data_IF_830373174839
#
_entry.id   IF_830373174839
#
_cell.length_a   1.000
_cell.length_b   1.000
_cell.length_c   1.000
_cell.angle_alpha   90.00
_cell.angle_beta   90.00
_cell.angle_gamma   90.00
#
_symmetry.space_group_name_H-M   'P 1'
#
loop_
_entity.id
_entity.type
_entity.pdbx_description
1 polymer ?
#
# COMPACT_ATOMS: atom_id res chain seq x y z
N UNK A 1 9.28 -7.35 -15.83
CA UNK A 1 8.37 -6.72 -14.28
C UNK A 1 7.35 -6.04 -14.96
N UNK A 2 6.18 -6.24 -14.02
CA UNK A 2 5.03 -5.89 -14.25
C UNK A 2 4.55 -4.86 -13.13
N UNK A 3 5.25 -3.59 -13.22
CA UNK A 3 4.01 -2.61 -12.00
C UNK A 3 2.81 -3.19 -12.09
N UNK A 4 2.33 -3.49 -10.64
CA UNK A 4 0.87 -3.54 -10.53
C UNK A 4 0.47 -2.45 -10.55
N UNK A 5 -0.67 -1.89 -11.08
CA UNK A 5 -1.25 -0.73 -11.46
C UNK A 5 -3.18 -0.94 -10.39
N UNK A 6 -3.40 -0.39 -9.84
CA UNK A 6 -4.99 -0.16 -9.21
C UNK A 6 -5.63 0.79 -8.78
N UNK A 7 -6.68 0.85 -8.88
CA UNK A 7 -7.43 1.99 -8.59
C UNK A 7 -8.24 1.39 -6.93
N UNK A 8 -7.98 2.09 -6.15
CA UNK A 8 -8.53 1.90 -4.53
C UNK A 8 -9.40 3.18 -4.00
N UNK A 9 -10.96 2.93 -3.62
CA UNK A 9 -11.44 3.65 -2.88
C UNK A 9 -11.09 3.74 -1.14
N UNK A 10 -10.52 5.43 -1.23
CA UNK A 10 -9.66 5.45 0.21
C UNK A 10 -10.97 5.53 0.98
N UNK A 11 -11.22 5.55 2.58
CA UNK A 11 -11.63 6.34 3.74
C UNK A 11 -12.33 7.07 3.13
N UNK A 12 -12.15 8.77 2.78
CA UNK A 12 -13.00 9.48 2.25
C UNK A 12 -13.95 9.56 0.92
N UNK A 13 -13.50 8.59 0.35
CA UNK A 13 -14.11 8.39 -0.99
C UNK A 13 -13.64 8.89 -1.81
N UNK A 14 -12.32 9.34 -1.66
CA UNK A 14 -11.25 9.46 -2.85
C UNK A 14 -10.92 8.26 -3.55
N UNK A 15 -10.69 8.44 -4.81
CA UNK A 15 -9.89 7.24 -5.81
C UNK A 15 -8.53 7.75 -5.62
N UNK A 16 -8.02 7.16 -5.23
CA UNK A 16 -6.30 6.50 -5.57
C UNK A 16 -5.64 5.67 -6.57
N UNK A 17 -4.85 5.79 -6.89
CA UNK A 17 -3.89 5.00 -8.16
C UNK A 17 -2.84 4.40 -7.46
N UNK A 18 -2.82 3.34 -7.32
CA UNK A 18 -1.66 2.15 -6.27
C UNK A 18 -0.94 1.86 -7.50
N UNK A 19 0.64 1.43 -7.00
CA UNK A 19 1.52 1.16 -8.21
C UNK A 19 2.47 0.86 -7.20
N UNK A 20 2.83 -0.42 -6.99
CA UNK A 20 3.62 -1.36 -6.73
C UNK A 20 4.39 -1.91 -7.60
N UNK A 21 5.74 -1.47 -7.50
CA UNK A 21 6.88 -1.88 -8.21
C UNK A 21 7.42 -3.01 -7.55
N UNK A 22 7.62 -4.09 -8.22
CA UNK A 22 8.54 -5.42 -7.33
C UNK A 22 9.93 -5.30 -6.81
N UNK A 23 10.42 -3.99 -7.45
CA UNK A 23 11.71 -3.59 -6.75
C UNK A 23 11.72 -3.45 -5.43
N UNK A 24 10.53 -3.19 -4.74
CA UNK A 24 10.04 -2.31 -3.49
C UNK A 24 9.54 -0.70 -3.46
N UNK A 25 9.27 -0.31 -4.75
CA UNK A 25 8.73 0.94 -4.93
C UNK A 25 7.25 0.98 -4.79
N UNK A 26 6.61 2.21 -3.86
CA UNK A 26 5.28 2.25 -3.82
C UNK A 26 5.34 3.39 -4.11
N UNK A 27 4.21 3.90 -5.16
CA UNK A 27 3.45 4.79 -5.72
C UNK A 27 2.21 5.28 -5.77
N UNK A 28 1.63 6.42 -4.83
CA UNK A 28 0.20 6.02 -4.63
C UNK A 28 -0.36 7.79 -5.12
N UNK A 29 -1.14 7.84 -6.41
CA UNK A 29 -1.25 9.15 -6.29
C UNK A 29 -2.92 9.44 -5.97
N UNK A 30 -2.83 10.33 -5.01
CA UNK A 30 -4.23 11.20 -4.63
C UNK A 30 -4.42 12.07 -5.16
N UNK A 31 -6.22 12.24 -5.73
CA UNK A 31 -6.55 13.97 -6.14
C UNK A 31 -6.13 14.67 -5.28
N UNK A 32 -5.00 14.74 -3.99
CA UNK A 32 -4.83 16.11 -3.52
C UNK A 32 -3.02 15.95 -3.17
N UNK A 33 -2.33 14.69 -3.09
CA UNK A 33 -1.14 14.58 -2.72
C UNK A 33 -0.43 13.05 -3.53
N UNK A 34 0.75 13.22 -3.78
CA UNK A 34 1.32 11.90 -4.57
C UNK A 34 2.34 11.63 -3.56
N UNK A 35 1.95 10.67 -3.07
CA UNK A 35 2.83 9.52 -1.94
C UNK A 35 4.16 8.52 -3.19
N UNK A 36 5.44 9.22 -2.77
CA UNK A 36 5.83 8.17 -3.27
C UNK A 36 7.21 7.55 -2.38
N UNK A 37 7.34 6.45 -2.39
CA UNK A 37 8.91 6.09 -1.59
C UNK A 37 9.11 4.45 -1.80
N UNK A 38 10.53 4.79 -2.05
CA UNK A 38 11.22 2.92 -1.68
C UNK A 38 10.98 2.45 -0.66
N UNK A 39 9.99 1.53 -0.36
CA UNK A 39 9.49 0.90 0.84
C UNK A 39 9.77 -0.72 1.10
N UNK A 40 10.22 -1.14 2.33
CA UNK A 40 11.27 -2.63 2.78
C UNK A 40 9.46 -3.30 3.25
N UNK A 41 8.85 -2.52 3.87
CA UNK A 41 7.81 -3.13 4.05
C UNK A 41 6.33 -2.87 4.09
N UNK A 42 5.20 -2.89 4.80
CA UNK A 42 4.06 -2.31 4.63
C UNK A 42 3.30 -3.13 5.44
N UNK A 43 3.01 -1.81 6.58
CA UNK A 43 2.09 -2.46 8.16
C UNK A 43 1.12 -2.14 7.67
N UNK A 44 -0.18 -2.22 8.81
CA UNK A 44 -2.05 -2.03 8.58
C UNK A 44 -2.01 -2.16 10.13
N UNK A 45 -2.13 -0.60 10.76
CA UNK A 45 -2.53 -0.74 12.08
C UNK A 45 -4.04 -0.12 12.57
N UNK A 46 -5.02 -0.49 13.18
CA UNK A 46 -6.76 0.09 12.93
C UNK A 46 -6.37 1.27 13.56
N UNK A 47 -7.27 2.25 12.63
CA UNK A 47 -7.09 3.67 12.96
C UNK A 47 -8.26 4.08 13.44
N UNK A 48 -9.60 3.51 13.00
CA UNK A 48 -10.80 3.70 13.46
C UNK A 48 -11.51 2.73 12.81
N UNK A 49 -12.92 2.49 13.56
CA UNK A 49 -13.88 1.10 13.09
C UNK A 49 -14.38 1.58 11.76
N UNK A 50 -13.94 0.38 11.47
CA UNK A 50 -14.13 0.01 9.64
C UNK A 50 -12.94 0.39 8.75
N UNK A 51 -11.77 1.35 9.39
CA UNK A 51 -10.47 1.99 8.53
C UNK A 51 -9.44 1.66 9.51
N UNK A 52 -8.54 0.62 8.47
CA UNK A 52 -7.67 0.93 8.60
C UNK A 52 -6.29 1.82 7.95
N UNK A 53 -5.06 1.88 8.97
CA UNK A 53 -4.42 2.67 8.63
C UNK A 53 -3.13 1.70 7.94
N UNK A 54 -2.62 2.26 6.34
CA UNK A 54 -1.02 1.44 5.91
C UNK A 54 -0.27 2.03 5.94
N UNK A 55 1.13 1.90 7.11
CA UNK A 55 2.38 2.63 7.10
C UNK A 55 3.04 1.56 6.40
N UNK A 56 3.86 2.74 5.04
CA UNK A 56 4.98 2.34 4.74
C UNK A 56 6.21 2.54 5.43
N UNK A 57 6.73 1.21 5.78
CA UNK A 57 8.04 1.53 6.47
C UNK A 57 9.28 1.38 5.85
N UNK A 58 10.41 2.05 5.78
CA UNK A 58 11.49 1.88 5.34
C UNK A 58 12.62 1.28 6.37
N UNK A 59 14.11 1.68 5.86
CA UNK A 59 14.53 0.87 6.46
C UNK A 59 14.47 1.46 7.90
N UNK A 60 14.24 2.74 8.20
CA UNK A 60 14.79 3.09 9.47
C UNK A 60 13.89 3.97 10.21
N UNK A 61 12.84 4.42 9.36
CA UNK A 61 11.39 5.28 9.70
C UNK A 61 10.09 5.00 9.02
N UNK A 62 9.09 4.94 9.31
CA UNK A 62 7.80 4.87 8.71
C UNK A 62 8.12 6.29 7.39
N UNK A 63 7.63 6.00 6.36
CA UNK A 63 8.21 7.06 5.48
C UNK A 63 6.71 8.12 5.11
N UNK A 64 5.64 7.18 5.44
CA UNK A 64 4.40 7.79 5.09
C UNK A 64 3.26 6.90 5.83
N UNK A 65 1.86 7.33 6.16
CA UNK A 65 0.69 6.58 6.71
C UNK A 65 -0.01 6.98 5.93
N UNK A 66 -0.90 6.12 5.65
CA UNK A 66 -2.21 6.43 4.84
C UNK A 66 -3.59 5.83 5.67
N UNK A 67 -4.60 5.83 5.49
CA UNK A 67 -6.11 5.50 6.23
C UNK A 67 -6.72 5.13 4.68
N UNK A 68 -7.15 3.67 5.19
CA UNK A 68 -7.50 3.16 4.17
C UNK A 68 -8.93 2.63 4.67
N UNK A 69 -9.92 2.18 4.01
CA UNK A 69 -11.54 1.50 4.57
C UNK A 69 -10.26 -0.95 4.73
N UNK A 70 -10.84 -0.81 6.08
CA UNK A 70 -10.36 -2.09 6.17
C UNK A 70 -10.12 -3.40 5.31
N UNK A 71 -11.59 -3.35 4.32
CA UNK A 71 -11.52 -4.14 3.08
C UNK A 71 -10.58 -3.75 2.05
N UNK A 72 -10.25 -2.36 1.56
CA UNK A 72 -9.07 -1.83 0.79
C UNK A 72 -7.52 -2.53 1.42
N UNK A 73 -7.19 -2.16 2.91
CA UNK A 73 -6.00 -2.70 3.15
C UNK A 73 -5.93 -4.12 3.34
N UNK A 74 -6.89 -4.96 3.55
CA UNK A 74 -6.48 -6.24 3.46
C UNK A 74 -6.74 -6.52 2.14
N UNK A 75 -7.45 -5.92 0.79
CA UNK A 75 -7.38 -6.13 -0.59
C UNK A 75 -5.21 -6.42 -0.91
N UNK A 76 -5.00 -4.53 -0.52
CA UNK A 76 -3.38 -4.74 -0.58
C UNK A 76 -2.85 -5.08 -0.12
N UNK A 77 -3.29 -5.70 1.41
CA UNK A 77 -1.87 -6.96 1.87
C UNK A 77 -1.90 -8.00 0.97
N UNK A 78 -3.24 -8.30 0.53
CA UNK A 78 -3.24 -9.58 0.03
C UNK A 78 -2.37 -9.54 -1.41
N UNK A 79 -2.44 -8.52 -2.37
CA UNK A 79 -1.85 -8.44 -3.52
C UNK A 79 -0.35 -8.32 -3.44
N UNK A 80 0.01 -7.37 -2.33
CA UNK A 80 1.70 -7.19 -2.07
C UNK A 80 1.87 -8.73 -1.43
N UNK A 81 0.85 -9.24 -0.63
CA UNK A 81 1.64 -11.18 -0.17
C UNK A 81 1.36 -12.26 -1.27
N UNK A 82 0.32 -11.66 -2.15
CA UNK A 82 0.22 -13.21 -3.08
C UNK A 82 2.08 -12.47 -4.28
N UNK A 83 2.55 -11.00 -4.51
CA UNK A 83 3.19 -11.47 -5.50
C UNK A 83 4.90 -11.23 -4.14
N UNK A 84 5.48 -10.84 -2.96
CA UNK A 84 6.27 -11.10 -2.46
C UNK A 84 6.48 -12.93 -2.15
N UNK A 85 4.84 -13.57 -2.21
CA UNK A 85 5.20 -14.88 -1.76
C UNK A 85 5.25 -15.82 -3.17
N UNK A 86 5.54 -14.83 -4.82
CA UNK A 86 6.13 -15.66 -5.56
C UNK A 86 8.06 -15.79 -5.70
N UNK A 87 8.54 -15.15 -4.73
CA UNK A 87 9.86 -15.46 -4.18
C UNK A 87 9.80 -15.93 -3.11
N UNK A 88 9.67 -17.14 -2.94
CA UNK A 88 10.83 -18.52 -2.26
C UNK A 88 9.95 -19.53 -3.04
N UNK A 89 10.94 -20.64 -2.44
CA UNK A 89 12.75 -21.60 -3.57
C UNK A 89 12.03 -21.95 -4.17
N UNK A 90 12.94 -22.64 -5.16
CA UNK A 90 13.35 -23.92 -5.94
C UNK A 90 14.84 -24.30 -5.24
#
# INVERSE_FOLDING_TARGET
>A
MTILDRRLTLADQRHGRFQLDPSGFLFIDLIDQELSAPFTSLATQPASPGLTELVCEGEAEPLWALTLKDEDADYLLRLIGRETLTGHPQ
#
